data_IF_275477934675
#
_entry.id   IF_275477934675
#
_cell.length_a   1.000
_cell.length_b   1.000
_cell.length_c   1.000
_cell.angle_alpha   90.00
_cell.angle_beta   90.00
_cell.angle_gamma   90.00
#
_symmetry.space_group_name_H-M   'P 1'
#
loop_
_entity.id
_entity.type
_entity.pdbx_description
1 polymer ?
#
# COMPACT_ATOMS: atom_id res chain seq x y z
N UNK A 1 -87.20 22.53 48.90
CA UNK A 1 -86.29 23.41 49.86
C UNK A 1 -85.11 22.57 48.41
N UNK A 2 -84.80 23.18 47.80
CA UNK A 2 -84.00 22.60 46.87
C UNK A 2 -82.70 23.44 46.83
N UNK A 3 -81.52 23.04 47.18
CA UNK A 3 -80.17 23.32 46.81
C UNK A 3 -79.46 23.64 46.08
N UNK A 4 -78.75 24.51 45.07
CA UNK A 4 -78.50 24.65 44.00
C UNK A 4 -77.03 24.73 44.19
N UNK A 5 -76.27 23.74 43.85
CA UNK A 5 -74.88 23.52 43.57
C UNK A 5 -74.46 23.50 42.35
N UNK A 6 -73.48 24.77 42.25
CA UNK A 6 -72.68 25.62 41.34
C UNK A 6 -71.45 24.48 41.12
N UNK A 7 -71.43 24.01 40.12
CA UNK A 7 -69.93 23.42 39.35
C UNK A 7 -69.06 23.94 39.39
N UNK A 8 -67.90 24.40 40.03
CA UNK A 8 -66.98 24.93 39.09
C UNK A 8 -65.95 24.17 38.41
N UNK A 9 -65.83 24.44 37.18
CA UNK A 9 -64.96 23.65 35.84
C UNK A 9 -63.66 24.37 36.21
N UNK A 10 -62.71 23.55 36.38
CA UNK A 10 -60.78 23.97 36.43
C UNK A 10 -60.68 24.44 34.63
N UNK A 11 -60.17 25.27 34.52
CA UNK A 11 -59.82 24.88 32.87
C UNK A 11 -58.47 25.37 33.28
N UNK A 12 -58.02 23.48 33.17
CA UNK A 12 -56.14 23.41 32.63
C UNK A 12 -55.48 23.99 31.13
N UNK A 13 -55.18 24.93 31.09
CA UNK A 13 -54.14 25.58 30.30
C UNK A 13 -52.90 24.37 30.34
N UNK A 14 -53.36 23.66 28.79
CA UNK A 14 -52.19 22.71 28.28
C UNK A 14 -50.83 23.50 28.20
N UNK A 15 -50.01 24.11 28.44
CA UNK A 15 -48.67 24.58 27.66
C UNK A 15 -48.27 23.12 26.94
N UNK A 16 -48.22 23.21 25.63
CA UNK A 16 -47.07 22.01 24.66
C UNK A 16 -46.09 22.77 24.52
N UNK A 17 -45.16 21.85 25.45
CA UNK A 17 -43.68 22.75 25.33
C UNK A 17 -43.23 21.82 23.81
N UNK A 18 -43.37 22.51 22.98
CA UNK A 18 -42.42 21.86 21.56
C UNK A 18 -41.54 21.60 21.61
N UNK A 19 -40.52 20.00 22.12
CA UNK A 19 -39.28 20.08 21.98
C UNK A 19 -38.68 19.72 20.77
N UNK A 20 -37.91 21.04 20.01
CA UNK A 20 -37.81 21.08 18.43
C UNK A 20 -36.06 19.77 19.13
N UNK A 21 -36.07 18.52 18.46
CA UNK A 21 -35.33 17.79 18.59
C UNK A 21 -34.26 18.18 17.20
N UNK A 22 -33.33 19.08 17.53
CA UNK A 22 -32.33 19.27 16.57
C UNK A 22 -31.62 17.89 16.15
N UNK A 23 -32.08 17.18 15.06
CA UNK A 23 -31.03 16.09 14.75
C UNK A 23 -29.98 16.10 13.92
N UNK A 24 -28.66 16.32 14.90
CA UNK A 24 -27.47 16.31 14.11
C UNK A 24 -27.02 15.21 13.82
N UNK A 25 -27.67 15.37 12.38
CA UNK A 25 -27.58 14.48 11.46
C UNK A 25 -25.79 14.25 11.02
N UNK A 26 -25.08 13.84 12.08
CA UNK A 26 -23.60 13.05 11.44
C UNK A 26 -23.17 12.76 10.64
N UNK A 27 -23.18 13.10 9.42
CA UNK A 27 -22.91 12.62 7.97
C UNK A 27 -21.06 11.95 8.56
N UNK A 28 -21.39 10.82 8.32
CA UNK A 28 -20.12 9.87 8.84
C UNK A 28 -19.81 10.12 7.39
N UNK A 29 -18.57 11.30 7.15
CA UNK A 29 -17.50 10.92 5.71
C UNK A 29 -17.31 9.39 5.58
N UNK A 30 -17.73 8.63 4.79
CA UNK A 30 -17.10 7.45 4.25
C UNK A 30 -15.57 8.08 3.82
N UNK A 31 -14.89 7.60 4.70
CA UNK A 31 -13.16 7.26 4.35
C UNK A 31 -13.07 6.42 3.20
N UNK A 32 -13.40 6.92 2.01
CA UNK A 32 -12.70 6.27 1.02
C UNK A 32 -11.31 5.35 0.72
N UNK A 33 -11.21 4.22 0.61
CA UNK A 33 -9.94 3.67 0.69
C UNK A 33 -8.85 4.56 -0.36
N UNK A 34 -7.66 4.39 0.15
CA UNK A 34 -6.42 5.79 -1.01
C UNK A 34 -6.38 4.90 -2.11
N UNK A 35 -6.73 5.76 -2.88
CA UNK A 35 -6.53 4.84 -4.45
C UNK A 35 -5.16 4.73 -4.76
N UNK A 36 -4.62 3.71 -4.94
CA UNK A 36 -2.74 3.13 -5.61
C UNK A 36 -2.66 4.35 -6.81
N UNK A 37 -1.22 4.62 -6.74
CA UNK A 37 -0.82 5.45 -7.35
C UNK A 37 0.45 4.63 -7.98
N UNK A 38 1.34 5.39 -8.88
CA UNK A 38 2.75 4.86 -9.46
C UNK A 38 3.79 4.78 -8.47
N UNK A 39 3.38 6.28 -7.84
CA UNK A 39 4.56 6.66 -6.66
C UNK A 39 4.25 5.44 -5.53
N UNK A 40 3.37 4.90 -5.31
CA UNK A 40 3.67 3.85 -4.36
C UNK A 40 4.19 3.11 -4.59
N UNK A 41 4.53 2.60 -5.55
CA UNK A 41 5.73 1.50 -6.06
C UNK A 41 7.06 1.86 -6.11
N UNK A 42 7.62 2.51 -5.33
CA UNK A 42 8.74 3.59 -5.25
C UNK A 42 9.13 3.80 -3.37
N UNK A 43 10.72 3.86 -3.62
CA UNK A 43 11.36 4.19 -1.98
C UNK A 43 11.87 5.24 -2.51
N UNK A 44 12.78 5.82 -0.87
CA UNK A 44 13.37 7.35 -1.06
C UNK A 44 14.31 6.44 -0.29
N UNK A 45 15.90 6.65 -1.25
CA UNK A 45 16.89 5.71 -0.67
C UNK A 45 18.02 7.64 -0.91
N UNK A 46 18.28 7.84 0.59
CA UNK A 46 19.44 9.13 0.30
C UNK A 46 19.08 9.81 -0.65
N UNK A 47 17.64 10.59 -0.50
CA UNK A 47 17.19 11.40 -0.97
C UNK A 47 16.93 10.71 -2.44
N UNK A 48 17.32 9.92 -3.09
CA UNK A 48 16.83 9.06 -4.39
C UNK A 48 15.44 8.51 -4.52
N UNK A 49 14.49 8.92 -5.34
CA UNK A 49 13.25 8.03 -5.01
C UNK A 49 14.12 7.03 -6.35
N UNK A 50 13.73 5.58 -6.05
CA UNK A 50 14.02 4.21 -6.58
C UNK A 50 12.81 3.66 -6.87
N UNK A 51 11.93 3.60 -7.97
CA UNK A 51 10.89 3.29 -8.77
C UNK A 51 10.77 2.15 -9.05
N UNK A 52 9.84 1.07 -9.30
CA UNK A 52 9.59 -0.26 -9.90
C UNK A 52 9.31 0.63 -11.83
N UNK A 53 10.51 -0.20 -12.47
CA UNK A 53 10.31 0.56 -13.57
C UNK A 53 11.15 1.60 -14.22
N UNK A 54 12.10 1.80 -13.44
CA UNK A 54 13.68 2.88 -13.51
C UNK A 54 14.65 2.16 -13.93
N UNK A 55 15.04 3.09 -15.06
CA UNK A 55 16.16 2.37 -15.79
C UNK A 55 17.14 1.82 -14.21
N UNK A 56 17.56 1.07 -15.04
CA UNK A 56 18.88 0.48 -13.99
C UNK A 56 20.42 0.82 -14.87
N UNK A 57 21.45 1.46 -14.14
CA UNK A 57 22.51 2.24 -14.76
C UNK A 57 23.49 1.81 -13.60
N UNK A 58 24.53 1.80 -13.84
CA UNK A 58 25.74 2.41 -12.94
C UNK A 58 25.58 3.16 -12.31
N UNK A 59 24.94 4.76 -12.92
CA UNK A 59 24.64 5.90 -12.10
C UNK A 59 23.57 5.26 -11.00
N UNK A 60 22.17 4.86 -11.59
CA UNK A 60 21.61 4.59 -10.54
C UNK A 60 21.88 3.69 -9.44
N UNK A 61 22.56 2.73 -9.65
CA UNK A 61 23.77 1.81 -8.76
C UNK A 61 24.13 2.97 -7.62
N UNK A 62 25.38 3.85 -8.07
CA UNK A 62 26.21 4.41 -7.06
C UNK A 62 24.95 5.60 -6.30
N UNK A 63 24.08 6.41 -6.37
CA UNK A 63 23.30 7.20 -6.03
C UNK A 63 22.96 6.65 -4.69
N UNK A 64 22.56 5.11 -4.98
CA UNK A 64 21.50 4.72 -3.88
C UNK A 64 23.08 3.77 -2.69
N UNK A 65 24.14 3.45 -3.50
CA UNK A 65 25.11 3.06 -2.77
C UNK A 65 24.51 1.19 -3.10
N UNK A 66 24.58 1.23 -3.93
CA UNK A 66 24.36 -0.49 -4.08
C UNK A 66 25.36 -1.27 -5.39
N UNK A 67 26.36 -2.21 -4.89
CA UNK A 67 27.03 -2.70 -6.11
C UNK A 67 26.40 -2.36 -7.61
N UNK A 68 27.04 -1.77 -8.76
CA UNK A 68 26.42 -2.02 -9.87
C UNK A 68 26.50 -3.49 -10.75
N UNK A 69 27.51 -3.84 -10.38
CA UNK A 69 27.82 -5.40 -10.36
C UNK A 69 26.64 -6.25 -9.66
N UNK A 70 25.64 -7.02 -10.54
CA UNK A 70 24.77 -7.55 -9.26
C UNK A 70 25.14 -8.96 -9.76
N UNK A 71 24.60 -10.19 -8.40
CA UNK A 71 24.48 -11.24 -8.55
C UNK A 71 23.60 -11.71 -9.87
N UNK A 72 24.35 -12.58 -10.39
CA UNK A 72 23.32 -13.07 -11.71
C UNK A 72 22.46 -14.42 -10.66
N UNK A 73 20.91 -14.25 -11.07
CA UNK A 73 20.16 -15.12 -10.05
C UNK A 73 18.93 -15.73 -11.47
N UNK A 74 19.32 -15.54 -12.24
CA UNK A 74 18.64 -16.72 -13.58
C UNK A 74 18.19 -16.07 -14.76
N UNK A 75 17.71 -16.41 -15.49
CA UNK A 75 16.79 -15.99 -16.76
C UNK A 75 15.64 -16.39 -16.38
N UNK A 76 14.59 -16.52 -17.47
CA UNK A 76 13.25 -16.65 -18.07
C UNK A 76 13.13 -16.72 -19.79
N UNK A 77 12.67 -17.89 -20.45
CA UNK A 77 12.54 -17.28 -21.53
C UNK A 77 10.77 -17.03 -21.52
N UNK A 78 11.17 -16.23 -22.63
CA UNK A 78 9.30 -15.26 -22.78
C UNK A 78 9.88 -14.46 -24.39
N UNK A 79 9.16 -15.21 -25.49
CA UNK A 79 8.67 -15.05 -26.64
C UNK A 79 10.38 -15.09 -27.62
N UNK A 80 10.73 -15.96 -27.23
CA UNK A 80 12.08 -16.68 -28.24
C UNK A 80 13.38 -16.00 -27.28
N UNK A 81 12.95 -15.10 -26.50
CA UNK A 81 14.46 -13.68 -26.14
C UNK A 81 14.45 -14.86 -24.44
N UNK A 82 15.81 -14.70 -24.03
CA UNK A 82 15.80 -15.03 -22.32
C UNK A 82 15.78 -13.75 -21.54
N UNK A 83 15.40 -13.57 -21.02
CA UNK A 83 15.40 -12.01 -19.76
C UNK A 83 16.19 -12.63 -18.89
N UNK A 84 17.16 -11.49 -18.36
CA UNK A 84 18.31 -11.91 -16.91
C UNK A 84 17.50 -11.10 -16.22
N UNK A 85 18.10 -11.73 -14.99
CA UNK A 85 17.61 -11.25 -13.27
C UNK A 85 18.62 -11.13 -12.79
N UNK A 86 19.21 -9.79 -12.09
CA UNK A 86 20.63 -9.53 -11.20
C UNK A 86 19.96 -8.98 -9.96
N UNK A 87 20.47 -9.56 -9.21
CA UNK A 87 20.49 -9.05 -7.98
C UNK A 87 21.42 -8.39 -7.42
N UNK A 88 21.00 -7.34 -7.01
CA UNK A 88 21.88 -6.39 -5.98
C UNK A 88 21.40 -5.36 -4.45
N UNK A 89 22.12 -5.88 -3.79
CA UNK A 89 21.97 -5.72 -1.97
C UNK A 89 23.08 -4.83 -1.26
N UNK A 90 22.06 -4.61 -0.21
CA UNK A 90 23.22 -3.97 1.12
C UNK A 90 22.23 -4.36 2.31
N UNK A 91 22.89 -3.96 3.36
CA UNK A 91 22.00 -3.94 4.36
C UNK A 91 20.60 -3.48 4.94
N UNK A 92 19.33 -4.44 4.76
CA UNK A 92 17.90 -3.74 4.69
C UNK A 92 17.46 -3.39 3.09
N UNK A 93 18.37 -3.68 2.35
CA UNK A 93 17.83 -3.27 0.76
C UNK A 93 18.52 -4.17 0.12
N UNK A 94 17.30 -4.49 -0.96
CA UNK A 94 17.62 -5.61 -1.98
C UNK A 94 17.16 -5.22 -3.19
N UNK A 95 17.59 -4.84 -4.85
CA UNK A 95 16.99 -4.62 -5.80
C UNK A 95 17.14 -5.81 -6.82
N UNK A 96 16.12 -6.04 -7.48
CA UNK A 96 16.91 -6.83 -8.67
C UNK A 96 16.26 -5.92 -9.90
N UNK A 97 17.35 -6.24 -10.86
CA UNK A 97 17.36 -5.52 -11.99
C UNK A 97 17.31 -6.61 -13.22
N UNK A 98 16.16 -6.65 -14.37
CA UNK A 98 15.90 -7.58 -15.23
C UNK A 98 15.51 -6.57 -17.08
N UNK A 99 16.03 -6.87 -17.78
CA UNK A 99 15.92 -6.82 -18.67
C UNK A 99 14.16 -7.52 -20.02
N UNK A 100 13.51 -7.63 -18.90
CA UNK A 100 12.49 -8.22 -19.21
C UNK A 100 11.30 -7.11 -18.57
N UNK A 101 10.69 -6.22 -19.81
CA UNK A 101 9.61 -5.37 -19.63
C UNK A 101 8.02 -6.02 -19.40
N UNK A 102 7.50 -5.64 -18.22
CA UNK A 102 6.27 -5.83 -17.71
C UNK A 102 5.41 -4.89 -18.16
N UNK A 103 5.69 -3.41 -18.65
CA UNK A 103 4.51 -2.26 -18.65
C UNK A 103 4.94 -1.39 -19.86
N UNK A 104 6.22 -1.71 -20.92
CA UNK A 104 6.25 -1.05 -21.64
C UNK A 104 6.77 -1.34 -22.92
N UNK A 105 5.99 -0.77 -24.27
CA UNK A 105 6.91 -1.50 -25.39
C UNK A 105 8.23 -1.27 -25.58
N UNK A 106 8.98 -1.55 -26.41
CA UNK A 106 10.15 -1.92 -27.06
C UNK A 106 11.00 -1.26 -26.34
N UNK A 107 12.07 -1.95 -25.67
CA UNK A 107 13.33 -1.91 -25.17
C UNK A 107 14.41 -2.59 -26.04
N UNK A 108 15.67 -2.29 -26.01
CA UNK A 108 16.84 -3.07 -25.79
C UNK A 108 16.66 -4.36 -24.79
N UNK A 109 17.01 -5.65 -25.56
CA UNK A 109 17.77 -6.21 -24.45
C UNK A 109 19.18 -6.20 -23.71
N UNK A 110 19.95 -4.82 -23.77
CA UNK A 110 20.70 -4.45 -22.99
C UNK A 110 19.72 -3.53 -21.78
N UNK A 111 18.63 -3.02 -22.02
CA UNK A 111 18.50 -2.16 -21.27
C UNK A 111 18.15 -2.84 -19.93
N UNK A 112 18.02 -2.43 -18.41
CA UNK A 112 17.82 -3.36 -17.95
C UNK A 112 16.68 -2.19 -17.12
N UNK A 113 15.68 -2.17 -15.80
CA UNK A 113 14.57 -1.77 -15.46
C UNK A 113 15.01 -2.19 -14.10
N UNK A 114 14.83 -1.62 -12.92
CA UNK A 114 14.40 -2.30 -11.33
C UNK A 114 13.12 -2.73 -11.31
N UNK A 115 12.95 -4.52 -11.75
CA UNK A 115 11.87 -5.19 -11.79
C UNK A 115 11.52 -5.42 -10.06
N UNK A 116 12.27 -5.70 -9.32
CA UNK A 116 11.81 -5.82 -7.61
C UNK A 116 12.37 -4.61 -6.69
N UNK A 117 11.81 -4.41 -5.84
CA UNK A 117 12.53 -3.48 -4.14
C UNK A 117 12.01 -4.42 -3.19
N UNK A 118 12.57 -4.62 -2.19
CA UNK A 118 12.18 -5.43 -1.12
C UNK A 118 13.27 -4.60 0.10
N UNK A 119 12.48 -4.29 1.41
CA UNK A 119 12.75 -3.68 2.22
C UNK A 119 12.50 -4.51 3.64
N UNK A 120 13.73 -4.55 3.90
CA UNK A 120 14.01 -5.39 5.38
C UNK A 120 14.31 -4.87 6.83
N UNK A 121 14.79 -3.52 6.32
CA UNK A 121 15.21 -2.51 7.86
C UNK A 121 14.34 -1.53 7.67
N UNK A 122 14.08 -0.38 8.99
CA UNK A 122 13.32 0.48 9.29
C UNK A 122 13.54 1.64 8.52
N UNK A 123 14.99 2.13 7.94
CA UNK A 123 15.36 2.94 7.73
C UNK A 123 14.85 3.30 5.94
N UNK A 124 14.03 2.90 5.83
CA UNK A 124 13.89 2.77 4.31
C UNK A 124 11.73 2.67 4.87
N UNK A 125 11.21 4.19 4.02
CA UNK A 125 9.96 4.17 3.99
C UNK A 125 8.90 3.52 2.88
N UNK A 126 7.78 3.65 2.44
CA UNK A 126 7.09 3.76 1.46
C UNK A 126 6.44 5.25 1.43
N UNK A 127 6.25 5.63 0.65
CA UNK A 127 5.63 6.94 -0.04
C UNK A 127 4.71 7.36 1.31
N UNK A 128 4.05 6.39 1.10
CA UNK A 128 2.98 6.87 2.65
C UNK A 128 3.59 6.52 3.79
N UNK A 129 4.33 6.60 4.41
CA UNK A 129 5.46 6.44 5.62
C UNK A 129 5.34 5.08 6.06
N UNK A 130 4.97 3.94 5.48
CA UNK A 130 4.87 2.51 6.01
C UNK A 130 6.79 2.08 6.23
N UNK A 131 6.87 1.69 6.86
CA UNK A 131 8.02 0.98 7.01
C UNK A 131 8.74 -0.78 7.79
N UNK A 132 9.67 -1.15 7.79
CA UNK A 132 10.01 -2.30 8.40
C UNK A 132 9.49 -1.82 10.20
N UNK A 133 8.51 -2.64 10.82
CA UNK A 133 8.03 -2.31 12.21
C UNK A 133 6.69 -1.51 12.45
N UNK A 134 6.04 -1.08 11.09
CA UNK A 134 4.78 -0.35 11.24
C UNK A 134 3.90 -1.14 11.49
N UNK A 135 2.88 -0.61 12.22
CA UNK A 135 1.63 -2.07 12.63
C UNK A 135 0.72 -2.37 11.59
N UNK A 136 0.14 -3.00 11.99
CA UNK A 136 -1.41 -3.47 10.85
C UNK A 136 -2.55 -1.95 10.94
N UNK A 137 -2.75 -1.41 12.05
CA UNK A 137 -3.68 -0.09 11.89
C UNK A 137 -2.67 0.85 11.18
N UNK A 138 -1.68 1.11 11.28
CA UNK A 138 -0.28 2.35 10.03
C UNK A 138 -0.94 1.97 9.07
N UNK A 139 -0.60 0.21 8.65
CA UNK A 139 -0.68 -0.09 7.35
C UNK A 139 -2.02 -0.03 6.55
N UNK A 140 -3.10 -0.29 7.61
CA UNK A 140 -4.73 -0.07 6.85
C UNK A 140 -5.17 1.51 6.95
N UNK A 141 -4.15 2.32 8.18
CA UNK A 141 -4.67 3.86 7.65
C UNK A 141 -4.02 4.43 6.02
N UNK A 142 -2.76 4.07 5.89
CA UNK A 142 -1.92 4.44 4.53
C UNK A 142 -2.88 3.73 3.38
N UNK A 143 -3.17 2.10 3.44
CA UNK A 143 -3.47 1.80 2.15
C UNK A 143 -4.74 0.78 2.10
N UNK A 144 -5.53 1.11 3.09
CA UNK A 144 -6.95 0.47 3.09
C UNK A 144 -6.62 -0.66 3.41
N UNK A 145 -7.79 -1.94 3.26
CA UNK A 145 -7.77 -3.36 3.33
C UNK A 145 -6.80 -3.81 1.85
N UNK A 146 -6.06 -4.65 1.48
CA UNK A 146 -5.38 -5.12 0.92
C UNK A 146 -5.74 -6.76 1.04
N UNK A 147 -5.24 -7.25 -0.31
CA UNK A 147 -5.56 -8.83 -0.37
C UNK A 147 -4.66 -9.57 0.77
N UNK A 148 -5.44 -10.29 1.71
CA UNK A 148 -4.34 -11.08 2.52
C UNK A 148 -4.61 -12.72 2.48
N UNK A 149 -3.10 -12.95 2.00
CA UNK A 149 -2.74 -14.53 2.07
C UNK A 149 -1.31 -15.19 3.29
N UNK A 150 -1.32 -16.02 3.44
CA UNK A 150 -0.84 -16.78 4.36
C UNK A 150 0.43 -17.56 3.78
N UNK A 151 1.66 -17.53 3.91
CA UNK A 151 2.32 -18.32 3.25
C UNK A 151 3.73 -18.60 4.51
N UNK A 152 4.36 -19.74 4.40
CA UNK A 152 5.12 -20.08 5.65
C UNK A 152 4.99 -19.44 6.51
N UNK A 153 3.98 -19.19 7.20
CA UNK A 153 3.48 -18.49 8.63
C UNK A 153 3.71 -17.15 8.86
N UNK A 154 4.24 -16.54 7.61
CA UNK A 154 3.88 -14.91 6.79
C UNK A 154 2.33 -14.89 6.35
N UNK A 155 2.18 -13.59 7.54
CA UNK A 155 1.06 -13.35 6.76
C UNK A 155 1.36 -12.29 5.68
N UNK A 156 0.76 -12.11 4.18
CA UNK A 156 1.15 -11.59 3.55
C UNK A 156 -0.32 -10.51 3.02
N UNK A 157 -0.12 -9.14 2.79
CA UNK A 157 -0.84 -7.89 2.47
C UNK A 157 -0.55 -7.24 1.23
N UNK A 158 -1.36 -7.73 0.17
CA UNK A 158 -0.68 -7.24 -1.29
C UNK A 158 -2.17 -6.33 -1.38
N UNK A 159 -1.65 -5.43 -2.63
CA UNK A 159 -2.30 -4.08 -2.86
C UNK A 159 -1.74 -4.11 -4.18
N UNK A 160 -2.43 -4.19 -5.58
CA UNK A 160 -2.38 -4.36 -7.05
C UNK A 160 -2.44 -2.87 -7.97
N UNK A 161 -1.78 -2.50 -8.76
CA UNK A 161 -2.00 -1.58 -9.85
C UNK A 161 -1.26 -1.87 -11.29
N UNK A 162 -2.33 -2.36 -12.17
CA UNK A 162 -2.19 -3.15 -12.88
C UNK A 162 -1.02 -4.25 -12.69
N UNK A 163 0.38 -4.25 -13.64
CA UNK A 163 0.92 -5.21 -13.16
C UNK A 163 2.17 -5.30 -12.20
N UNK A 164 1.76 -3.91 -11.31
CA UNK A 164 2.78 -3.73 -9.72
C UNK A 164 2.14 -4.11 -8.54
N UNK A 165 2.88 -4.82 -8.20
CA UNK A 165 2.66 -5.72 -6.65
C UNK A 165 3.10 -4.76 -5.64
N UNK A 166 2.58 -4.28 -4.82
CA UNK A 166 3.47 -3.85 -3.26
C UNK A 166 2.72 -4.67 -2.19
N UNK A 167 3.60 -5.24 -1.37
CA UNK A 167 3.36 -6.81 -0.50
C UNK A 167 3.88 -6.08 0.62
N UNK A 168 3.44 -6.76 2.01
CA UNK A 168 3.53 -6.23 3.25
C UNK A 168 3.58 -7.40 4.31
N UNK A 169 4.84 -8.06 4.22
CA UNK A 169 4.94 -9.28 5.43
C UNK A 169 4.44 -8.88 6.71
N UNK A 170 4.00 -9.65 7.00
CA UNK A 170 2.89 -9.43 8.65
C UNK A 170 3.48 -10.65 9.36
N UNK A 171 4.25 -9.96 10.61
CA UNK A 171 4.37 -11.13 11.67
C UNK A 171 4.25 -10.54 12.90
N UNK A 172 3.80 -11.06 13.93
CA UNK A 172 2.98 -10.03 15.04
C UNK A 172 2.27 -9.28 15.16
N UNK A 173 1.79 -8.79 14.14
CA UNK A 173 0.68 -7.27 13.84
C UNK A 173 2.01 -6.72 13.44
N UNK A 174 3.25 -6.73 13.34
CA UNK A 174 3.94 -5.58 12.37
C UNK A 174 4.65 -5.83 11.09
N UNK A 175 5.16 -4.89 9.99
CA UNK A 175 5.44 -4.99 9.01
C UNK A 175 6.70 -5.56 9.34
N UNK A 176 7.41 -6.67 8.95
CA UNK A 176 8.86 -7.34 8.35
C UNK A 176 9.25 -7.37 7.39
N UNK A 177 8.58 -7.31 5.92
CA UNK A 177 9.35 -7.08 4.99
C UNK A 177 8.29 -6.49 3.86
N UNK A 178 8.97 -5.44 3.30
CA UNK A 178 8.14 -4.97 2.20
C UNK A 178 8.79 -5.30 0.75
N UNK A 179 8.16 -5.57 0.05
CA UNK A 179 7.89 -5.88 -1.15
C UNK A 179 7.56 -5.30 -2.34
N UNK A 180 7.89 -4.52 -3.68
CA UNK A 180 7.27 -4.26 -4.49
C UNK A 180 8.15 -4.89 -5.93
N UNK A 181 7.47 -5.73 -6.92
CA UNK A 181 7.52 -6.32 -8.07
C UNK A 181 6.71 -6.24 -8.83
N UNK A 182 6.38 -6.86 -10.34
CA UNK A 182 6.02 -7.13 -11.17
C UNK A 182 4.88 -8.71 -11.19
N UNK A 183 3.66 -8.52 -11.55
CA UNK A 183 3.03 -9.88 -11.07
C UNK A 183 3.47 -10.42 -12.50
N UNK A 184 4.19 -11.60 -12.64
CA UNK A 184 4.50 -12.67 -13.90
C UNK A 184 3.17 -13.31 -14.55
N UNK A 185 2.27 -13.20 -13.59
CA UNK A 185 1.51 -14.00 -13.72
C UNK A 185 1.60 -15.92 -13.22
N UNK A 186 2.09 -15.88 -12.91
CA UNK A 186 2.48 -17.02 -12.25
C UNK A 186 1.14 -17.55 -11.16
N UNK A 187 0.04 -17.01 -10.89
CA UNK A 187 -1.07 -17.16 -10.14
C UNK A 187 -2.51 -17.68 -11.21
N UNK A 188 -2.11 -18.55 -11.79
CA UNK A 188 -3.55 -19.81 -11.94
C UNK A 188 -3.49 -21.14 -11.62
#
# INVERSE_FOLDING_TARGET
MTINVKKHTPTFLFSALMFTCLGSNVVLAQVMPPVLTKRDFSVQIKDQPVALGDRWSPDSARKIDVPWEGSFVGEVPFDGTNYKFYQHQRTGLEIFSSNLWWDKAERSVDDYIVSQITLTAEDFATPRGIHVGSTTRELNNAYGNGLVENDSGTQWVSYALGKKVLSFGMKGGNVVKITMNYDNGSSE
#
